data_IF_869141848305
#
_entry.id   IF_869141848305
#
_cell.length_a   1.000
_cell.length_b   1.000
_cell.length_c   1.000
_cell.angle_alpha   90.00
_cell.angle_beta   90.00
_cell.angle_gamma   90.00
#
_symmetry.space_group_name_H-M   'P 1'
#
loop_
_entity.id
_entity.type
_entity.pdbx_description
1 polymer ?
#
# COMPACT_ATOMS: atom_id res chain seq x y z
N UNK A 1 11.05 3.79 -15.84
CA UNK A 1 10.08 3.40 -14.56
C UNK A 1 9.72 4.78 -13.79
N UNK A 2 8.56 4.64 -13.61
CA UNK A 2 8.21 6.25 -12.97
C UNK A 2 7.70 5.25 -10.99
N UNK A 3 8.13 6.28 -10.16
CA UNK A 3 7.84 5.94 -8.36
C UNK A 3 6.64 4.94 -8.43
N UNK A 4 5.31 5.55 -9.38
CA UNK A 4 4.18 4.44 -9.09
C UNK A 4 4.28 3.30 -9.70
N UNK A 5 4.93 3.06 -11.12
CA UNK A 5 4.88 2.14 -11.72
C UNK A 5 5.97 0.98 -11.01
N UNK A 6 6.99 1.22 -10.34
CA UNK A 6 7.29 0.66 -9.24
C UNK A 6 6.89 0.22 -8.07
N UNK A 7 5.95 1.00 -7.33
CA UNK A 7 4.93 0.70 -6.34
C UNK A 7 3.74 -0.51 -6.96
N UNK A 8 3.21 -0.35 -7.80
CA UNK A 8 2.54 -1.51 -8.15
C UNK A 8 3.58 -2.57 -8.75
N UNK A 9 4.35 -3.12 -9.28
CA UNK A 9 4.87 -4.04 -9.28
C UNK A 9 5.17 -4.83 -8.06
N UNK A 10 5.69 -4.07 -6.87
CA UNK A 10 6.45 -4.55 -5.61
C UNK A 10 5.26 -4.68 -4.68
N UNK A 11 3.49 -4.33 -5.02
CA UNK A 11 2.74 -4.83 -4.42
C UNK A 11 2.28 -5.71 -5.13
N UNK A 12 2.00 -5.78 -6.54
CA UNK A 12 1.70 -7.42 -6.74
C UNK A 12 2.50 -8.52 -6.72
N UNK A 13 3.75 -7.63 -6.37
CA UNK A 13 4.98 -9.39 -5.81
C UNK A 13 4.75 -9.81 -4.47
N UNK A 14 4.55 -8.67 -3.91
CA UNK A 14 4.04 -9.27 -2.12
C UNK A 14 2.42 -9.50 -2.12
N UNK A 15 1.57 -9.28 -2.68
CA UNK A 15 0.45 -9.71 -3.20
C UNK A 15 -0.41 -10.93 -2.60
N UNK A 16 0.31 -12.01 -1.87
CA UNK A 16 0.15 -13.82 -1.87
C UNK A 16 0.75 -13.05 -0.10
N UNK A 17 1.06 -11.93 0.67
CA UNK A 17 1.14 -12.03 2.03
C UNK A 17 0.63 -10.79 2.30
N UNK A 18 -0.42 -10.82 3.54
CA UNK A 18 -1.06 -9.62 4.02
C UNK A 18 -0.26 -8.40 5.20
N UNK A 19 0.72 -8.96 5.54
CA UNK A 19 1.37 -8.16 5.91
C UNK A 19 2.77 -7.79 5.61
N UNK A 20 3.36 -8.24 4.49
CA UNK A 20 3.98 -7.37 3.92
C UNK A 20 3.60 -7.22 2.90
N UNK A 21 2.48 -7.00 2.19
CA UNK A 21 2.26 -5.96 1.54
C UNK A 21 1.84 -4.88 1.75
N UNK A 22 1.44 -4.54 3.16
CA UNK A 22 1.47 -2.98 3.94
C UNK A 22 2.69 -2.66 4.30
N UNK A 23 3.62 -3.59 4.58
CA UNK A 23 4.84 -3.07 5.34
C UNK A 23 5.16 -2.55 3.73
N UNK A 24 5.02 -2.96 2.69
CA UNK A 24 5.63 -2.39 1.61
C UNK A 24 5.16 -1.12 0.82
N UNK A 25 3.40 -1.34 0.92
CA UNK A 25 2.73 -0.09 0.58
C UNK A 25 3.47 1.27 1.90
N UNK A 26 3.12 1.35 3.02
CA UNK A 26 3.50 1.64 3.78
C UNK A 26 5.15 2.35 3.62
N UNK A 27 5.78 1.64 2.51
CA UNK A 27 7.13 2.41 2.65
C UNK A 27 7.09 2.66 1.24
N UNK A 28 6.42 2.72 0.23
CA UNK A 28 6.20 3.31 -1.44
C UNK A 28 5.34 4.34 -1.55
N UNK A 29 4.17 4.88 -0.10
CA UNK A 29 3.46 5.81 -0.19
C UNK A 29 4.46 6.98 0.28
N UNK A 30 5.42 6.96 0.75
CA UNK A 30 6.93 7.85 1.37
C UNK A 30 7.21 8.11 0.14
N UNK A 31 7.37 7.56 -0.94
CA UNK A 31 8.64 7.73 -2.09
C UNK A 31 7.39 8.20 -3.31
N UNK A 32 5.93 8.30 -3.04
CA UNK A 32 5.21 8.91 -4.01
C UNK A 32 5.15 10.44 -3.84
N UNK A 33 4.42 11.01 -4.62
CA UNK A 33 4.00 12.39 -4.42
C UNK A 33 2.45 12.54 -4.43
N UNK A 34 1.81 13.64 -4.00
CA UNK A 34 0.39 13.52 -3.94
C UNK A 34 -0.64 13.00 -5.02
N UNK A 35 -0.03 13.34 -6.39
CA UNK A 35 -1.27 13.21 -7.74
C UNK A 35 -0.76 11.25 -7.87
N UNK A 36 0.59 10.73 -7.45
CA UNK A 36 1.30 9.17 -7.15
C UNK A 36 0.29 8.65 -6.86
N UNK A 37 0.17 9.21 -5.26
CA UNK A 37 -0.44 8.88 -4.00
C UNK A 37 -2.37 7.62 -4.68
N UNK A 38 -2.75 9.10 -4.73
CA UNK A 38 -4.11 9.38 -5.76
C UNK A 38 -4.40 8.20 -6.62
N UNK A 39 -3.37 8.63 -7.94
CA UNK A 39 -3.25 6.79 -8.97
C UNK A 39 -2.86 5.45 -8.38
N UNK A 40 -2.32 5.72 -7.19
CA UNK A 40 -1.93 4.37 -6.50
C UNK A 40 -3.38 3.94 -5.86
N UNK A 41 -3.60 4.80 -5.07
CA UNK A 41 -5.23 4.33 -4.42
C UNK A 41 -6.47 4.10 -5.14
N UNK A 42 -6.80 4.62 -6.61
CA UNK A 42 -7.35 4.28 -7.48
C UNK A 42 -7.13 3.09 -8.12
N UNK A 43 -6.08 3.01 -8.47
CA UNK A 43 -5.73 1.39 -8.94
C UNK A 43 -5.72 0.53 -8.20
N UNK A 44 -5.46 0.31 -6.46
CA UNK A 44 -6.10 -0.48 -5.38
C UNK A 44 -7.19 -1.10 -5.51
N UNK A 45 -8.25 0.27 -5.24
CA UNK A 45 -9.75 0.36 -5.05
C UNK A 45 -9.98 -0.45 -6.56
N UNK A 46 -9.55 -0.34 -7.41
CA UNK A 46 -10.13 -1.00 -8.81
C UNK A 46 -9.45 -2.89 -8.75
N UNK A 47 -8.75 -2.81 -7.90
CA UNK A 47 -8.01 -4.35 -8.08
C UNK A 47 -8.83 -4.96 -6.44
N UNK A 48 -9.14 -4.25 -5.73
CA UNK A 48 -10.08 -4.82 -4.67
C UNK A 48 -11.52 -5.03 -5.48
N UNK A 49 -12.12 -4.55 -5.97
CA UNK A 49 -13.13 -4.93 -7.06
C UNK A 49 -12.92 -6.23 -7.94
N UNK A 50 -12.09 -6.28 -8.17
CA UNK A 50 -12.20 -7.46 -9.39
C UNK A 50 -11.23 -8.83 -8.44
N UNK A 51 -11.57 -8.81 -7.40
CA UNK A 51 -11.00 -9.88 -6.31
C UNK A 51 -9.57 -10.45 -7.14
N UNK A 52 -8.89 -10.01 -7.11
CA UNK A 52 -7.66 -10.83 -8.81
C UNK A 52 -6.54 -10.50 -7.68
N UNK A 53 -6.51 -10.02 -6.54
CA UNK A 53 -5.11 -9.43 -5.91
C UNK A 53 -5.07 -9.17 -4.12
N UNK A 54 -6.17 -9.47 -3.44
CA UNK A 54 -6.52 -8.73 -2.54
C UNK A 54 -7.42 -9.33 -0.79
N UNK A 55 -6.82 -9.94 0.27
CA UNK A 55 -7.21 -10.12 1.30
C UNK A 55 -7.18 -9.03 2.25
N UNK A 56 -7.27 -7.47 1.67
CA UNK A 56 -6.95 -6.72 2.40
C UNK A 56 -9.00 -6.53 3.00
N UNK A 57 -9.10 -6.77 4.41
CA UNK A 57 -10.22 -5.75 4.97
C UNK A 57 -10.39 -5.20 4.78
N UNK A 58 -11.10 -4.03 4.48
CA UNK A 58 -11.14 -2.34 5.01
C UNK A 58 -10.40 -1.83 5.93
N UNK A 59 -9.29 -1.39 5.55
CA UNK A 59 -8.31 -0.59 6.68
C UNK A 59 -9.13 0.38 6.68
N UNK A 60 -10.16 0.84 7.63
CA UNK A 60 -11.01 1.90 7.66
C UNK A 60 -9.50 3.00 8.53
N UNK A 61 -8.83 3.79 7.37
CA UNK A 61 -8.44 5.13 7.57
C UNK A 61 -9.44 6.04 7.75
N UNK A 62 -10.10 6.50 9.26
CA UNK A 62 -11.22 6.92 9.32
C UNK A 62 -10.17 8.30 10.30
N UNK A 63 -9.06 8.25 10.24
CA UNK A 63 -8.27 9.21 10.99
C UNK A 63 -7.09 9.60 10.09
N UNK A 64 -6.79 10.92 9.67
CA UNK A 64 -5.57 11.70 9.38
C UNK A 64 -4.56 12.12 10.16
N UNK A 65 -3.89 10.94 10.30
CA UNK A 65 -2.67 11.14 11.40
C UNK A 65 -2.00 9.59 11.87
N UNK A 66 -2.73 8.56 11.54
CA UNK A 66 -2.60 7.18 12.84
C UNK A 66 -1.59 6.38 11.73
N UNK A 67 -0.62 6.80 11.14
CA UNK A 67 0.35 5.28 11.04
C UNK A 67 1.67 5.83 11.43
N UNK A 68 1.60 5.99 12.72
CA UNK A 68 2.86 5.39 13.51
C UNK A 68 2.83 4.50 14.60
N UNK A 69 3.19 3.22 14.05
CA UNK A 69 3.27 1.75 14.58
C UNK A 69 4.27 0.83 14.69
N UNK A 70 5.05 1.26 13.66
CA UNK A 70 6.07 -0.14 13.42
C UNK A 70 7.61 0.67 13.04
N UNK A 71 8.11 1.11 14.09
CA UNK A 71 9.40 1.32 14.16
C UNK A 71 10.00 1.78 15.66
N UNK A 72 10.15 0.50 16.73
CA UNK A 72 10.60 0.33 17.67
C UNK A 72 11.13 -0.88 18.28
N UNK A 73 12.39 -1.15 18.20
CA UNK A 73 13.10 -1.90 18.88
C UNK A 73 12.97 -3.25 19.06
N UNK A 74 14.62 -4.18 18.38
CA UNK A 74 15.36 -5.38 18.81
C UNK A 74 15.01 -5.35 20.47
N UNK A 75 14.27 -6.65 20.29
CA UNK A 75 14.99 -7.33 21.64
C UNK A 75 15.65 -8.91 20.70
#
# INVERSE_FOLDING_TARGET
MSFLEYAKVILMKVSFDQWLMLKEYGKLYKLLDEQEKTELDVWLEKNKKSNRFFPLSPIQCDKPGLCIGIIERRA
#
